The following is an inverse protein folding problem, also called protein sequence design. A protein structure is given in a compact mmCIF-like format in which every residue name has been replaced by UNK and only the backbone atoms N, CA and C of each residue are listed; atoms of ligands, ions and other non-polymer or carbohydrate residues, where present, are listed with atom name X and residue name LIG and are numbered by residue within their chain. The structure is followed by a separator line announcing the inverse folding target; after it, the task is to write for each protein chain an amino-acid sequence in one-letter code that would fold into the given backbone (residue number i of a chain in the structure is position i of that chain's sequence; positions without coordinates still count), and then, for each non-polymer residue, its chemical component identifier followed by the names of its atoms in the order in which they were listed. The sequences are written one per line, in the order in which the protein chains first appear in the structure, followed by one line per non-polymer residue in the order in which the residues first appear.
data_IF_584194650042
#
_entry.id   IF_584194650042
#
_cell.length_a   1.000
_cell.length_b   1.000
_cell.length_c   1.000
_cell.angle_alpha   90.00
_cell.angle_beta   90.00
_cell.angle_gamma   90.00
#
_symmetry.space_group_name_H-M   'P 1'
#
loop_
_entity.id
_entity.type
_entity.pdbx_description
1 polymer ?
#
# COMPACT_ATOMS: atom_id res chain seq x y z
N UNK A 1 -2.01 -0.91 13.43
CA UNK A 1 -2.55 -1.54 12.36
C UNK A 1 -3.32 -2.79 12.87
N UNK A 2 -4.75 -3.12 12.81
CA UNK A 2 -5.46 -3.88 13.20
C UNK A 2 -4.81 -5.19 12.44
N UNK A 3 -5.84 -6.44 12.83
CA UNK A 3 -5.37 -7.61 11.98
C UNK A 3 -6.24 -7.72 10.75
N UNK A 4 -7.46 -6.64 10.69
CA UNK A 4 -8.46 -6.33 10.03
C UNK A 4 -7.64 -5.76 8.55
N UNK A 5 -7.18 -4.48 9.57
CA UNK A 5 -6.74 -3.50 8.45
C UNK A 5 -5.59 -4.33 7.91
N UNK A 6 -4.82 -5.35 7.56
CA UNK A 6 -3.72 -6.23 7.44
C UNK A 6 -4.29 -6.82 6.82
N UNK A 7 -5.40 -7.11 6.67
CA UNK A 7 -6.16 -8.35 5.83
C UNK A 7 -6.89 -7.98 4.92
N UNK A 8 -7.07 -6.61 5.15
CA UNK A 8 -8.01 -5.62 3.86
C UNK A 8 -6.73 -5.32 2.99
N UNK A 9 -5.95 -4.85 3.08
CA UNK A 9 -5.13 -4.23 2.39
C UNK A 9 -4.47 -5.41 1.67
N UNK A 10 -4.04 -6.59 2.48
CA UNK A 10 -3.55 -7.81 1.63
C UNK A 10 -4.78 -8.05 0.21
N UNK A 11 -5.77 -8.42 0.69
CA UNK A 11 -7.11 -8.42 -0.66
C UNK A 11 -6.92 -7.51 -1.36
N UNK A 12 -7.00 -5.94 -0.99
CA UNK A 12 -6.87 -5.49 -2.11
C UNK A 12 -5.87 -5.28 -2.83
N UNK A 13 -4.40 -5.16 -3.02
CA UNK A 13 -3.45 -5.16 -3.35
C UNK A 13 -3.42 -6.61 -4.00
N UNK A 14 -3.79 -7.86 -3.72
CA UNK A 14 -4.15 -8.82 -4.91
C UNK A 14 -5.14 -8.71 -5.57
N UNK A 15 -6.37 -7.62 -5.54
CA UNK A 15 -7.39 -8.02 -6.73
C UNK A 15 -6.93 -7.13 -7.17
N UNK A 16 -6.36 -5.77 -7.17
CA UNK A 16 -5.67 -4.34 -7.32
C UNK A 16 -4.04 -5.68 -8.74
N UNK A 17 -3.83 -6.59 -8.18
CA UNK A 17 -2.45 -6.65 -9.13
C UNK A 17 -3.20 -8.07 -10.26
N UNK A 18 -4.13 -8.71 -9.74
CA UNK A 18 -5.21 -9.46 -10.57
C UNK A 18 -6.00 -8.68 -11.56
N UNK A 19 -6.39 -7.73 -11.48
CA UNK A 19 -7.12 -6.42 -12.54
C UNK A 19 -5.94 -5.95 -13.42
N UNK A 20 -4.41 -6.05 -13.00
CA UNK A 20 -3.37 -5.64 -13.52
C UNK A 20 -3.03 -6.40 -14.51
N UNK A 21 -2.67 -5.80 -16.27
CA UNK A 21 -2.23 -6.07 -17.28
C UNK A 21 -1.08 -6.28 -17.26
N UNK A 22 -0.08 -5.54 -16.68
CA UNK A 22 0.77 -5.25 -16.61
C UNK A 22 1.76 -5.42 -15.00
N UNK A 23 3.17 -5.84 -15.13
CA UNK A 23 3.57 -5.48 -13.43
C UNK A 23 3.65 -3.85 -12.78
N UNK A 24 3.27 -4.29 -12.35
CA UNK A 24 3.16 -2.53 -11.32
C UNK A 24 3.70 -2.83 -10.19
N UNK A 25 4.67 -1.08 -10.06
CA UNK A 25 5.53 -0.93 -9.26
C UNK A 25 4.97 -0.56 -7.88
N UNK A 26 6.17 -1.02 -6.57
CA UNK A 26 5.42 -1.27 -5.16
C UNK A 26 4.55 0.29 -5.13
N UNK A 27 5.32 1.93 -4.89
CA UNK A 27 4.82 3.04 -5.59
C UNK A 27 3.79 3.34 -6.04
N UNK A 28 3.01 2.51 -7.39
CA UNK A 28 2.02 2.78 -8.43
C UNK A 28 0.76 1.72 -7.12
N UNK A 29 1.73 0.89 -6.77
CA UNK A 29 0.56 0.08 -5.67
C UNK A 29 0.10 1.08 -4.47
N UNK A 30 1.45 1.24 -4.08
CA UNK A 30 0.95 2.23 -2.51
C UNK A 30 0.04 3.47 -3.27
N UNK A 31 0.23 4.20 -3.81
CA UNK A 31 -1.21 5.30 -4.58
C UNK A 31 -2.26 4.90 -4.91
N UNK A 32 -2.40 3.48 -5.43
CA UNK A 32 -3.81 2.79 -5.06
C UNK A 32 -4.45 2.30 -4.24
N UNK A 33 -4.00 2.15 -2.99
CA UNK A 33 -4.49 1.69 -2.13
C UNK A 33 -5.37 2.35 -1.02
N UNK A 34 -6.02 2.14 0.04
CA UNK A 34 -6.66 2.82 0.70
C UNK A 34 -5.75 3.75 1.71
N UNK A 35 -6.50 4.85 1.90
CA UNK A 35 -5.57 5.41 2.89
C UNK A 35 -5.48 4.59 4.51
N UNK A 36 -4.48 4.74 5.30
CA UNK A 36 -4.61 4.06 6.50
C UNK A 36 -5.18 4.61 7.64
N UNK A 37 -6.51 4.37 8.06
CA UNK A 37 -7.30 5.32 9.30
C UNK A 37 -6.73 4.57 10.45
N UNK A 38 -6.86 5.74 11.70
CA UNK A 38 -6.13 5.41 12.53
C UNK A 38 -7.20 6.61 14.04
N UNK A 39 -7.40 6.07 15.17
CA UNK A 39 -7.48 6.97 16.18
C UNK A 39 -6.52 7.84 16.82
N UNK A 40 -6.49 9.06 17.06
CA UNK A 40 -5.12 9.69 17.57
C UNK A 40 -5.59 10.42 18.66
N UNK A 41 -4.62 10.27 19.62
CA UNK A 41 -4.62 11.06 21.13
C UNK A 41 -3.55 12.61 20.85
N UNK A 42 -3.39 12.58 20.04
CA UNK A 42 -2.44 14.05 19.82
C UNK A 42 -3.52 15.14 19.86
N UNK A 43 -3.02 16.25 20.41
CA UNK A 43 -3.67 17.21 20.77
C UNK A 43 -3.83 18.26 19.13
N UNK A 44 -4.85 18.47 18.80
CA UNK A 44 -5.46 19.37 17.65
C UNK A 44 -4.65 20.17 16.65
N UNK A 45 -3.97 20.75 17.76
CA UNK A 45 -2.87 22.01 17.00
C UNK A 45 -1.49 21.38 17.04
N UNK A 46 -1.48 20.11 17.27
CA UNK A 46 -0.34 19.63 16.63
C UNK A 46 -0.75 19.15 15.12
N UNK A 47 -2.02 18.29 14.90
CA UNK A 47 -2.28 17.80 13.60
C UNK A 47 -2.81 18.15 13.04
N UNK A 48 -3.46 19.57 13.15
CA UNK A 48 -3.91 20.77 12.43
C UNK A 48 -2.92 22.07 12.17
N UNK A 49 -1.76 22.10 12.51
CA UNK A 49 -1.09 22.90 12.49
C UNK A 49 -0.78 23.44 10.85
N UNK A 50 -0.99 24.79 10.59
CA UNK A 50 -0.51 24.98 9.12
C UNK A 50 0.50 24.94 8.69
N UNK A 51 1.63 25.61 9.89
CA UNK A 51 2.94 25.79 9.68
C UNK A 51 3.81 24.83 9.71
N UNK A 52 3.01 23.23 9.97
CA UNK A 52 3.88 22.38 9.67
C UNK A 52 2.95 20.98 9.58
N UNK A 53 2.06 20.74 8.38
CA UNK A 53 1.57 20.31 7.67
C UNK A 53 2.27 18.56 7.59
N UNK A 54 1.40 17.92 8.19
CA UNK A 54 2.34 16.39 8.54
C UNK A 54 1.89 15.48 6.71
N UNK A 55 3.22 15.45 5.91
CA UNK A 55 2.68 15.22 4.70
C UNK A 55 2.11 13.64 4.51
N UNK A 56 1.12 13.79 4.06
CA UNK A 56 0.11 12.30 3.41
C UNK A 56 -0.45 11.93 4.80
N UNK A 57 -1.05 13.06 5.52
CA UNK A 57 -1.65 12.75 6.93
C UNK A 57 -2.80 13.61 6.80
N UNK A 58 -3.89 13.41 6.76
CA UNK A 58 -5.34 14.03 6.46
C UNK A 58 -6.05 13.73 7.97
N UNK A 59 -6.38 14.77 8.73
CA UNK A 59 -7.78 14.85 9.66
C UNK A 59 -8.92 14.60 9.15
N UNK A 60 -9.97 13.56 9.77
CA UNK A 60 -10.63 13.32 9.02
C UNK A 60 -12.28 13.60 9.95
N UNK A 61 -12.39 13.49 11.31
CA UNK A 61 -12.52 13.71 12.50
C UNK A 61 -12.10 13.99 13.50
N UNK A 62 -12.39 15.44 13.88
CA UNK A 62 -11.79 16.27 15.25
C UNK A 62 -12.82 16.16 16.09
N UNK A 63 -12.18 15.67 17.44
CA UNK A 63 -13.07 15.47 18.81
C UNK A 63 -12.40 16.41 19.77
N UNK A 64 -12.95 16.28 21.08
CA UNK A 64 -12.23 17.12 21.86
C UNK A 64 -10.58 16.24 22.61
N UNK A 65 -10.92 15.50 22.56
CA UNK A 65 -9.64 14.43 23.29
C UNK A 65 -9.52 13.70 22.30
N UNK A 66 -9.76 13.57 21.17
CA UNK A 66 -9.37 12.67 19.70
C UNK A 66 -9.59 13.11 18.86
N UNK A 67 -8.61 11.95 17.95
CA UNK A 67 -9.21 12.41 16.52
C UNK A 67 -9.05 10.77 15.80
N UNK A 68 -10.10 11.36 14.38
CA UNK A 68 -9.36 10.10 13.34
C UNK A 68 -8.56 10.69 12.25
N UNK A 69 -7.56 10.22 12.12
CA UNK A 69 -6.27 10.63 11.30
C UNK A 69 -6.64 9.36 10.00
N UNK A 70 -6.10 10.01 8.72
CA UNK A 70 -5.76 9.13 7.70
C UNK A 70 -4.38 9.33 7.29
N UNK A 71 -3.87 8.21 6.74
CA UNK A 71 -2.65 8.59 6.16
C UNK A 71 -2.55 7.92 4.58
N UNK A 72 -1.29 8.47 3.96
CA UNK A 72 -1.20 7.92 2.52
C UNK A 72 -0.17 6.43 2.60
N UNK A 73 -0.89 5.39 1.84
CA UNK A 73 0.25 4.03 1.45
C UNK A 73 1.30 4.77 0.95
N UNK A 74 2.30 4.07 1.49
CA UNK A 74 3.53 4.80 1.20
C UNK A 74 4.70 3.07 0.33
N UNK A 75 5.55 3.34 -0.39
CA UNK A 75 6.43 1.99 -0.12
C UNK A 75 6.70 1.53 0.59
N UNK A 76 7.60 2.29 1.68
CA UNK A 76 7.81 2.10 3.09
C UNK A 76 7.55 2.56 3.99
N UNK A 77 8.15 1.72 5.30
CA UNK A 77 7.84 2.68 6.34
C UNK A 77 6.79 2.30 6.90
N UNK A 78 6.46 3.34 7.88
CA UNK A 78 5.08 3.21 8.43
C UNK A 78 3.73 2.61 8.36
N UNK A 79 3.20 3.52 7.22
CA UNK A 79 2.15 3.03 6.34
C UNK A 79 2.78 2.15 4.79
N UNK A 80 3.79 1.96 4.67
CA UNK A 80 4.79 0.55 4.03
C UNK A 80 3.73 -0.08 3.44
N UNK A 81 3.64 -0.46 2.07
CA UNK A 81 3.34 -1.49 1.76
C UNK A 81 4.27 -2.60 1.16
N UNK A 82 5.72 -2.59 0.91
CA UNK A 82 6.61 -3.41 1.06
C UNK A 82 6.76 -4.50 1.31
N UNK A 83 6.57 -4.54 3.11
CA UNK A 83 6.55 -5.80 3.95
C UNK A 83 5.42 -6.82 3.39
N UNK A 84 3.50 -6.40 3.47
CA UNK A 84 2.47 -6.94 3.03
C UNK A 84 3.20 -7.74 1.71
N UNK A 85 3.40 -7.01 0.52
CA UNK A 85 4.08 -7.44 -0.82
C UNK A 85 5.40 -8.64 -0.50
N UNK A 86 5.94 -8.59 0.42
CA UNK A 86 6.71 -9.55 0.73
C UNK A 86 6.55 -11.12 1.21
N UNK A 87 5.42 -10.60 2.20
CA UNK A 87 4.59 -11.57 2.93
C UNK A 87 3.56 -11.95 1.77
N UNK A 88 3.38 -12.09 1.09
CA UNK A 88 2.60 -12.44 -0.14
C UNK A 88 3.05 -13.29 -0.95
N UNK A 89 4.39 -12.92 -1.29
CA UNK A 89 5.34 -13.25 -2.01
C UNK A 89 6.11 -14.85 -1.71
N UNK A 90 6.25 -14.78 -0.08
CA UNK A 90 6.67 -16.00 0.94
C UNK A 90 5.15 -17.15 1.06
N UNK A 91 3.83 -16.80 0.56
CA UNK A 91 2.86 -17.05 0.43
C UNK A 91 2.84 -17.82 -0.69
N UNK A 92 3.45 -17.77 -1.86
CA UNK A 92 3.22 -17.72 -2.99
C UNK A 92 1.88 -17.19 -4.16
N UNK A 93 1.24 -16.19 -3.43
CA UNK A 93 0.22 -15.57 -3.78
C UNK A 93 0.98 -14.30 -4.80
N UNK A 94 2.00 -13.63 -4.68
CA UNK A 94 2.52 -12.70 -6.16
C UNK A 94 3.76 -13.14 -6.07
N UNK A 95 4.34 -12.54 -7.23
CA UNK A 95 6.14 -12.68 -7.36
C UNK A 95 6.44 -11.38 -8.03
N UNK A 96 7.78 -11.47 -7.82
CA UNK A 96 8.89 -9.83 -8.68
C UNK A 96 8.69 -10.34 -10.10
N UNK A 97 8.48 -9.11 -10.82
CA UNK A 97 8.51 -8.97 -12.40
C UNK A 97 9.92 -8.14 -12.85
N UNK A 98 10.60 -8.24 -13.44
CA UNK A 98 11.16 -6.79 -14.14
C UNK A 98 10.47 -6.43 -15.30
N UNK A 99 10.67 -5.00 -15.06
CA UNK A 99 9.42 -4.51 -16.32
C UNK A 99 10.99 -3.80 -17.24
N UNK A 100 10.87 -4.59 -18.98
CA UNK A 100 12.05 -4.44 -20.01
C UNK A 100 12.56 -2.86 -19.62
N UNK A 101 13.90 -2.66 -19.81
CA UNK A 101 14.59 -1.60 -18.95
C UNK A 101 14.14 -0.73 -18.02
N UNK A 102 13.93 -0.93 -16.95
CA UNK A 102 13.62 -0.77 -15.38
C UNK A 102 14.40 -1.51 -14.82
N UNK A 103 15.56 -1.03 -13.55
CA UNK A 103 15.49 -1.67 -12.27
C UNK A 103 15.02 -1.50 -11.23
N UNK A 104 13.31 -1.09 -11.31
CA UNK A 104 12.49 -1.04 -10.39
C UNK A 104 11.70 -2.61 -10.38
N UNK A 105 11.73 -3.03 -8.96
CA UNK A 105 10.93 -4.23 -8.56
C UNK A 105 9.78 -3.58 -8.71
N UNK A 106 8.62 -4.66 -9.63
CA UNK A 106 7.48 -4.88 -10.37
C UNK A 106 6.80 -5.77 -9.68
N UNK A 107 5.59 -5.89 -9.28
CA UNK A 107 4.88 -6.95 -8.80
C UNK A 107 4.10 -7.27 -9.44
N UNK A 108 3.54 -8.56 -9.72
CA UNK A 108 2.24 -9.37 -10.39
C UNK A 108 1.47 -10.50 -9.42
N UNK A 109 0.58 -10.90 -9.89
CA UNK A 109 -0.16 -11.82 -9.22
C UNK A 109 -0.10 -13.32 -9.88
N UNK A 110 0.28 -13.98 -9.23
CA UNK A 110 0.48 -15.63 -9.52
C UNK A 110 -1.09 -16.20 -9.55
N UNK A 111 -2.01 -16.15 -10.40
CA UNK A 111 -2.64 -16.94 -10.81
C UNK A 111 -2.55 -18.05 -11.44
N UNK A 112 -2.77 -19.30 -10.67
CA UNK A 112 -2.87 -20.24 -12.35
C UNK A 112 -3.00 -20.59 -13.57
N UNK A 113 -4.10 -19.16 -14.03
CA UNK A 113 -4.40 -19.41 -15.06
C UNK A 113 -3.80 -18.41 -16.12
N UNK A 114 -2.82 -17.72 -15.48
CA UNK A 114 -2.25 -16.86 -16.46
C UNK A 114 -0.99 -17.43 -17.17
N UNK A 115 -0.55 -17.62 -18.43
CA UNK A 115 0.38 -18.21 -19.26
C UNK A 115 1.32 -17.53 -18.55
N UNK A 116 2.73 -18.06 -17.99
CA UNK A 116 4.07 -17.36 -17.78
C UNK A 116 4.27 -16.46 -19.14
N UNK A 117 4.20 -15.19 -19.14
CA UNK A 117 4.76 -14.56 -20.36
C UNK A 117 5.98 -14.35 -20.20
N UNK A 118 6.53 -15.65 -20.74
CA UNK A 118 8.17 -15.95 -21.01
C UNK A 118 8.59 -14.97 -22.22
N UNK A 119 9.22 -13.50 -22.06
CA UNK A 119 9.55 -13.07 -22.32
C UNK A 119 10.93 -13.33 -23.03
N UNK A 120 11.09 -14.23 -24.19
CA UNK A 120 11.97 -14.89 -25.16
C UNK A 120 13.21 -13.46 -25.26
N UNK A 121 14.50 -13.91 -25.33
CA UNK A 121 15.89 -13.08 -25.58
C UNK A 121 15.62 -12.07 -26.71
#
# INVERSE_FOLDING_TARGET
MTTADTLQLREQLLATLRRSPRPVSTTELAARMPWKVERSEYNCTVLRNPSRPIAGMEVVECHRDWHVVQYRRTAHGYTGIYRHLRSLEQQGLVRRALRQGRKRVCWVCVDADRPSVEITK
#
